data_IF_275250222553
#
_entry.id   IF_275250222553
#
_cell.length_a   1.000
_cell.length_b   1.000
_cell.length_c   1.000
_cell.angle_alpha   90.00
_cell.angle_beta   90.00
_cell.angle_gamma   90.00
#
_symmetry.space_group_name_H-M   'P 1'
#
loop_
_entity.id
_entity.type
_entity.pdbx_description
1 polymer ?
#
# COMPACT_ATOMS: atom_id res chain seq x y z
N UNK A 1 -13.41 -12.80 -10.27
CA UNK A 1 -12.07 -13.90 -9.46
C UNK A 1 -10.88 -13.11 -10.64
N UNK A 2 -10.60 -13.55 -11.68
CA UNK A 2 -9.33 -13.24 -12.04
C UNK A 2 -9.02 -11.64 -12.71
N UNK A 3 -10.26 -10.62 -12.57
CA UNK A 3 -10.25 -9.28 -13.27
C UNK A 3 -9.53 -8.89 -11.98
N UNK A 4 -9.70 -9.00 -10.84
CA UNK A 4 -8.99 -8.62 -9.59
C UNK A 4 -8.16 -8.79 -9.34
N UNK A 5 -7.53 -10.01 -9.19
CA UNK A 5 -6.42 -10.12 -8.98
C UNK A 5 -5.26 -9.40 -10.04
N UNK A 6 -6.15 -9.30 -11.23
CA UNK A 6 -5.37 -9.03 -12.51
C UNK A 6 -5.14 -7.13 -12.68
N UNK A 7 -6.10 -6.45 -12.16
CA UNK A 7 -5.85 -5.25 -11.47
C UNK A 7 -4.93 -5.40 -10.64
N UNK A 8 -4.27 -6.40 -9.66
CA UNK A 8 -3.27 -5.70 -8.28
C UNK A 8 -1.75 -5.76 -9.07
N UNK A 9 -2.40 -7.01 -9.64
CA UNK A 9 -0.65 -7.28 -10.47
C UNK A 9 -0.49 -5.68 -11.56
N UNK A 10 -1.09 -5.49 -12.21
CA UNK A 10 -1.27 -4.02 -13.04
C UNK A 10 -0.81 -3.09 -12.20
N UNK A 11 -1.44 -2.98 -11.34
CA UNK A 11 -1.32 -1.80 -10.26
C UNK A 11 0.50 -2.13 -9.29
N UNK A 12 0.61 -3.39 -9.22
CA UNK A 12 2.41 -3.47 -9.00
C UNK A 12 3.34 -3.02 -10.04
N UNK A 13 2.97 -3.34 -11.43
CA UNK A 13 3.92 -3.18 -12.37
C UNK A 13 3.60 -1.47 -12.77
N UNK A 14 2.76 -1.39 -12.46
CA UNK A 14 2.48 0.72 -12.95
C UNK A 14 3.22 1.21 -12.20
N UNK A 15 3.07 0.68 -10.58
CA UNK A 15 3.65 1.91 -9.34
C UNK A 15 5.31 1.38 -9.75
N UNK A 16 5.86 0.20 -9.96
CA UNK A 16 6.86 -0.10 -10.00
C UNK A 16 7.99 0.76 -11.11
N UNK A 17 6.75 0.75 -12.63
CA UNK A 17 7.47 2.19 -13.44
C UNK A 17 7.51 3.07 -13.32
N UNK A 18 6.90 3.82 -12.28
CA UNK A 18 6.63 5.39 -12.21
C UNK A 18 7.68 5.65 -11.08
N UNK A 19 8.22 4.03 -10.39
CA UNK A 19 9.39 4.25 -9.51
C UNK A 19 10.29 4.28 -10.07
N UNK A 20 10.44 3.36 -11.51
CA UNK A 20 11.87 3.94 -12.18
C UNK A 20 11.99 4.74 -13.02
N UNK A 21 10.63 5.81 -13.56
CA UNK A 21 10.63 6.79 -13.91
C UNK A 21 10.83 8.08 -13.33
N UNK A 22 10.46 8.29 -11.52
CA UNK A 22 10.81 9.29 -10.81
C UNK A 22 12.25 9.06 -10.35
N UNK A 23 12.88 7.93 -10.28
CA UNK A 23 14.45 7.57 -10.06
C UNK A 23 15.03 8.05 -11.35
N UNK A 24 15.24 8.13 -12.56
CA UNK A 24 15.72 8.67 -13.77
C UNK A 24 15.41 9.73 -13.66
N UNK A 25 14.36 10.31 -13.31
CA UNK A 25 14.40 12.12 -13.33
C UNK A 25 15.26 12.88 -12.21
N UNK A 26 15.17 11.81 -10.54
CA UNK A 26 15.86 12.19 -9.82
C UNK A 26 17.65 12.33 -10.15
N UNK A 27 17.62 11.39 -11.13
CA UNK A 27 19.16 11.47 -11.68
C UNK A 27 19.55 12.36 -12.71
N UNK A 28 18.77 12.90 -13.23
CA UNK A 28 18.76 13.70 -13.98
C UNK A 28 18.59 15.41 -13.65
N UNK A 29 17.50 15.84 -12.50
CA UNK A 29 17.94 16.34 -12.08
C UNK A 29 18.98 17.16 -10.65
N UNK A 30 19.77 15.52 -10.38
CA UNK A 30 20.72 15.69 -9.34
C UNK A 30 22.18 16.21 -10.27
N UNK A 31 22.28 16.24 -11.83
CA UNK A 31 23.26 16.55 -12.51
C UNK A 31 22.93 17.66 -12.77
N UNK A 32 21.91 18.53 -12.94
CA UNK A 32 21.49 19.79 -13.02
C UNK A 32 21.55 20.68 -11.78
N UNK A 33 21.62 19.91 -10.32
CA UNK A 33 22.12 20.68 -9.27
C UNK A 33 23.21 20.85 -9.02
N UNK A 34 23.92 19.86 -9.98
CA UNK A 34 25.86 20.24 -9.81
C UNK A 34 25.90 21.83 -10.42
N UNK A 35 25.33 22.11 -10.95
CA UNK A 35 25.67 23.22 -11.66
C UNK A 35 25.33 24.34 -11.20
N UNK A 36 24.19 24.11 -10.09
CA UNK A 36 23.69 26.37 -8.82
C UNK A 36 22.91 25.45 -8.00
N UNK A 37 23.11 25.91 -6.99
CA UNK A 37 22.69 26.26 -5.69
C UNK A 37 22.52 25.15 -5.32
N UNK A 38 23.01 25.01 -3.58
CA UNK A 38 22.51 24.30 -2.81
C UNK A 38 21.40 24.73 -1.85
N UNK A 39 20.84 26.00 -2.01
CA UNK A 39 19.50 26.19 -1.64
C UNK A 39 18.16 25.53 -2.24
N UNK A 40 18.32 25.82 -3.67
CA UNK A 40 17.33 24.98 -4.43
C UNK A 40 16.98 23.53 -4.31
N UNK A 41 18.13 22.82 -3.77
CA UNK A 41 18.34 21.31 -3.40
C UNK A 41 17.56 21.02 -2.14
N UNK A 42 18.07 22.19 -1.14
CA UNK A 42 17.08 22.45 0.28
C UNK A 42 15.72 22.32 -0.08
N UNK A 43 15.19 23.49 -0.81
CA UNK A 43 13.04 23.69 -0.61
C UNK A 43 12.90 22.20 -1.68
N UNK A 44 13.83 22.19 -2.24
CA UNK A 44 13.21 20.02 -3.64
C UNK A 44 12.75 19.34 -2.18
N UNK A 45 14.17 19.38 -0.97
CA UNK A 45 14.10 18.44 -0.61
C UNK A 45 13.18 18.65 0.82
N UNK A 46 13.05 19.34 1.60
CA UNK A 46 11.83 20.06 2.42
C UNK A 46 10.35 19.95 1.83
N UNK A 47 9.98 20.06 0.13
CA UNK A 47 9.34 20.03 -0.72
C UNK A 47 8.44 18.59 -0.90
N UNK A 48 9.34 17.69 -1.13
CA UNK A 48 9.24 15.90 -1.00
C UNK A 48 9.27 15.82 0.11
N UNK A 49 10.04 15.65 1.46
CA UNK A 49 9.50 15.41 2.62
C UNK A 49 8.05 15.78 2.83
N UNK A 50 7.59 16.93 3.09
CA UNK A 50 6.39 17.78 3.17
C UNK A 50 5.02 16.98 2.53
N UNK A 51 5.31 16.28 1.37
CA UNK A 51 3.94 16.08 0.52
C UNK A 51 4.78 14.28 0.93
N UNK A 52 5.79 14.17 0.88
CA UNK A 52 6.06 12.25 1.00
C UNK A 52 5.13 11.85 2.67
N UNK A 53 5.03 12.91 3.40
CA UNK A 53 4.42 12.57 4.58
C UNK A 53 2.73 12.02 4.42
N UNK A 54 2.10 12.97 4.17
CA UNK A 54 0.79 13.32 4.26
C UNK A 54 0.45 11.95 2.83
N UNK A 55 0.74 12.35 1.96
CA UNK A 55 0.71 11.48 0.52
C UNK A 55 0.97 9.94 1.22
N UNK A 56 1.37 9.61 2.33
CA UNK A 56 2.11 8.18 2.66
C UNK A 56 0.95 7.55 3.31
N UNK A 57 0.29 7.78 4.24
CA UNK A 57 -0.65 7.82 5.33
C UNK A 57 -2.11 7.84 4.29
N UNK A 58 -2.29 8.66 3.84
CA UNK A 58 -3.35 8.72 2.73
C UNK A 58 -3.45 7.54 2.01
N UNK A 59 -2.52 7.24 1.13
CA UNK A 59 -1.67 5.72 0.34
C UNK A 59 -2.16 4.48 1.10
N UNK A 60 -1.73 4.51 2.57
CA UNK A 60 -1.74 3.41 2.90
C UNK A 60 -2.93 3.07 3.91
N UNK A 61 -4.16 4.37 3.81
CA UNK A 61 -5.59 4.02 3.88
C UNK A 61 -5.96 3.27 3.05
N UNK A 62 -5.79 4.04 1.81
CA UNK A 62 -6.73 3.72 0.13
C UNK A 62 -6.04 1.65 0.22
N UNK A 63 -4.74 1.59 0.68
CA UNK A 63 -4.59 -0.04 0.36
C UNK A 63 -5.06 -0.67 1.38
N UNK A 64 -5.46 -0.13 2.40
CA UNK A 64 -6.06 -0.81 3.71
C UNK A 64 -7.24 -1.18 2.95
N UNK A 65 -8.04 -0.14 2.67
CA UNK A 65 -9.55 -0.06 1.91
C UNK A 65 -9.26 -1.25 0.94
N UNK A 66 -8.78 -1.51 -0.25
CA UNK A 66 -8.82 -1.73 -1.37
C UNK A 66 -8.31 -3.47 -0.89
N UNK A 67 -8.11 -3.79 0.15
CA UNK A 67 -7.54 -4.93 0.48
C UNK A 67 -8.83 -5.52 1.62
N UNK A 68 -9.56 -4.70 2.30
CA UNK A 68 -10.86 -4.78 2.91
C UNK A 68 -11.76 -5.47 2.04
N UNK A 69 -12.03 -4.60 0.74
CA UNK A 69 -13.20 -5.40 0.16
C UNK A 69 -13.27 -6.05 -0.77
N UNK A 70 -11.39 -6.56 -0.96
CA UNK A 70 -11.18 -7.61 -1.44
C UNK A 70 -11.56 -8.69 -1.02
N UNK A 71 -11.16 -8.78 0.33
CA UNK A 71 -11.41 -9.72 1.39
C UNK A 71 -13.05 -10.23 1.89
N UNK A 72 -13.32 -8.95 1.58
CA UNK A 72 -14.73 -9.61 1.99
C UNK A 72 -15.74 -10.22 0.72
N UNK A 73 -15.34 -9.48 -0.18
CA UNK A 73 -15.78 -10.02 -1.87
C UNK A 73 -15.60 -11.13 -2.41
N UNK A 74 -14.51 -11.90 -1.70
CA UNK A 74 -13.61 -13.38 -1.84
C UNK A 74 -14.13 -14.17 -0.67
N UNK A 75 -15.15 -13.76 0.24
CA UNK A 75 -15.65 -14.51 1.34
C UNK A 75 -14.90 -15.16 2.15
N UNK A 76 -13.01 -14.26 2.31
CA UNK A 76 -12.58 -15.02 3.28
C UNK A 76 -12.16 -14.36 4.66
N UNK A 77 -12.57 -15.95 5.22
CA UNK A 77 -12.42 -15.49 7.14
C UNK A 77 -11.81 -14.76 7.41
N UNK A 78 -11.85 -13.69 8.17
CA UNK A 78 -11.54 -12.87 9.33
C UNK A 78 -10.93 -13.77 10.26
N UNK A 79 -9.71 -13.60 10.88
CA UNK A 79 -9.30 -14.15 12.42
C UNK A 79 -9.88 -14.57 13.49
N UNK A 80 -11.08 -13.13 13.63
CA UNK A 80 -11.79 -12.91 14.84
C UNK A 80 -13.25 -14.32 14.15
N UNK A 81 -13.50 -14.63 13.01
CA UNK A 81 -14.87 -15.33 12.48
C UNK A 81 -13.59 -16.84 12.77
N UNK A 82 -12.49 -17.09 12.46
CA UNK A 82 -11.99 -18.58 12.93
C UNK A 82 -11.83 -18.81 14.27
N UNK A 83 -11.20 -18.02 15.14
CA UNK A 83 -11.81 -17.96 16.82
C UNK A 83 -13.54 -18.15 17.07
N UNK A 84 -14.41 -17.49 16.33
CA UNK A 84 -15.46 -17.24 16.96
C UNK A 84 -15.66 -19.36 16.60
N UNK A 85 -15.58 -19.53 15.27
CA UNK A 85 -15.89 -20.62 15.20
C UNK A 85 -14.93 -21.92 15.88
N UNK A 86 -13.94 -21.91 16.22
CA UNK A 86 -12.63 -22.62 17.28
C UNK A 86 -13.51 -22.83 18.98
N UNK A 87 -14.50 -21.98 19.35
CA UNK A 87 -14.81 -21.41 20.45
C UNK A 87 -16.20 -22.34 20.27
N UNK A 88 -17.01 -22.12 19.03
CA UNK A 88 -18.23 -23.00 19.18
C UNK A 88 -18.21 -24.60 19.02
N UNK A 89 -16.88 -25.38 18.09
CA UNK A 89 -16.25 -26.27 18.45
C UNK A 89 -16.03 -26.90 19.45
N UNK A 90 -15.62 -26.16 20.49
CA UNK A 90 -15.16 -26.62 21.88
C UNK A 90 -16.52 -26.57 22.47
N UNK A 91 -17.19 -25.82 22.37
CA UNK A 91 -18.88 -26.00 23.24
C UNK A 91 -19.65 -27.16 22.77
N UNK A 92 -19.25 -27.41 21.50
CA UNK A 92 -19.84 -28.93 21.01
C UNK A 92 -19.57 -29.83 21.53
N UNK A 93 -18.21 -29.98 21.49
CA UNK A 93 -17.87 -31.22 21.76
C UNK A 93 -17.18 -30.89 23.22
N UNK A 94 -17.88 -30.50 24.17
CA UNK A 94 -17.98 -30.59 25.22
C UNK A 94 -19.43 -30.62 26.14
N UNK A 95 -20.39 -31.30 25.01
CA UNK A 95 -21.92 -31.22 25.43
C UNK A 95 -22.37 -29.76 25.77
N UNK A 96 -21.86 -28.71 25.75
CA UNK A 96 -22.95 -27.94 26.28
C UNK A 96 -23.66 -26.85 25.57
N UNK A 97 -24.69 -28.11 24.64
CA UNK A 97 -25.55 -27.34 24.02
C UNK A 97 -26.76 -27.81 24.65
#
# INVERSE_FOLDING_TARGET
MKEKLEKLFYFGLGSALLAKEKIEQATVSARSIKDGSDRKAREIYEEVMAKGSGEREQLKANIKEILKEAADELGLATRADVEALREELVRMRQGLY
#
